data_IF_318198299982
#
_entry.id   IF_318198299982
#
_cell.length_a   1.000
_cell.length_b   1.000
_cell.length_c   1.000
_cell.angle_alpha   90.00
_cell.angle_beta   90.00
_cell.angle_gamma   90.00
#
_symmetry.space_group_name_H-M   'P 1'
#
loop_
_entity.id
_entity.type
_entity.pdbx_description
1 polymer ?
#
# COMPACT_ATOMS: atom_id res chain seq x y z
N UNK A 1 -21.04 30.84 -2.05
CA UNK A 1 -20.22 29.75 -2.76
C UNK A 1 -19.04 28.97 -2.59
N UNK A 2 -18.18 30.35 -1.59
CA UNK A 2 -16.99 29.74 -1.01
C UNK A 2 -17.18 28.91 -0.14
N UNK A 3 -18.19 29.08 1.09
CA UNK A 3 -18.79 28.17 2.26
C UNK A 3 -19.02 26.82 2.02
N UNK A 4 -19.76 26.68 0.80
CA UNK A 4 -19.63 25.46 0.11
C UNK A 4 -18.95 25.10 -0.19
N UNK A 5 -18.17 25.17 -1.33
CA UNK A 5 -16.96 24.49 -1.66
C UNK A 5 -15.99 24.33 -0.50
N UNK A 6 -15.84 24.81 0.66
CA UNK A 6 -15.14 24.65 1.68
C UNK A 6 -15.67 23.43 2.57
N UNK A 7 -17.18 23.57 2.83
CA UNK A 7 -17.87 22.52 3.03
C UNK A 7 -17.57 20.91 2.31
N UNK A 8 -17.84 20.77 0.89
CA UNK A 8 -17.89 20.16 -0.38
C UNK A 8 -16.52 19.42 -0.16
N UNK A 9 -15.64 20.26 0.09
CA UNK A 9 -13.67 19.88 0.17
C UNK A 9 -13.43 19.16 1.67
N UNK A 10 -14.29 19.50 2.60
CA UNK A 10 -14.24 19.05 3.89
C UNK A 10 -14.56 17.44 4.01
N UNK A 11 -15.82 17.27 3.06
CA UNK A 11 -16.37 16.14 3.11
C UNK A 11 -15.32 15.07 2.14
N UNK A 12 -14.17 15.20 1.21
CA UNK A 12 -14.09 14.52 0.13
C UNK A 12 -12.84 13.81 1.03
N UNK A 13 -12.02 14.90 2.38
CA UNK A 13 -10.60 14.05 2.76
C UNK A 13 -11.02 12.33 3.29
N UNK A 14 -12.42 12.73 4.19
CA UNK A 14 -12.30 11.05 5.02
C UNK A 14 -12.92 10.33 3.47
N UNK A 15 -13.74 10.61 2.43
CA UNK A 15 -14.12 9.96 1.23
C UNK A 15 -12.48 9.26 0.74
N UNK A 16 -11.84 10.30 0.24
CA UNK A 16 -10.62 9.60 0.07
C UNK A 16 -9.54 8.91 0.68
N UNK A 17 -9.72 9.12 2.22
CA UNK A 17 -8.78 8.37 2.76
C UNK A 17 -9.63 6.84 2.91
N UNK A 18 -10.85 6.67 3.41
CA UNK A 18 -12.04 5.96 3.10
C UNK A 18 -11.36 4.36 1.90
N UNK A 19 -11.98 5.42 0.55
CA UNK A 19 -11.61 4.78 -0.31
C UNK A 19 -9.81 3.91 -0.57
N UNK A 20 -8.62 5.16 -0.55
CA UNK A 20 -7.52 4.57 -0.16
C UNK A 20 -7.66 3.46 0.84
N UNK A 21 -7.69 3.17 2.11
CA UNK A 21 -8.00 2.12 2.54
C UNK A 21 -8.08 1.32 2.11
N UNK A 22 -9.59 1.22 1.74
CA UNK A 22 -10.39 0.11 1.01
C UNK A 22 -9.16 -0.81 -0.03
N UNK A 23 -8.78 0.49 -1.12
CA UNK A 23 -8.34 0.19 -1.78
C UNK A 23 -6.60 -0.60 -1.66
N UNK A 24 -5.98 -0.56 -0.79
CA UNK A 24 -4.58 -0.75 -0.09
C UNK A 24 -5.73 -2.00 0.64
N UNK A 25 -6.62 -2.20 1.30
CA UNK A 25 -7.14 -3.50 2.09
C UNK A 25 -7.15 -4.69 0.68
N UNK A 26 -8.01 -3.99 -0.06
CA UNK A 26 -8.46 -5.19 -1.22
C UNK A 26 -6.81 -5.37 -1.85
N UNK A 27 -5.95 -4.72 -2.28
CA UNK A 27 -4.70 -5.16 -3.35
C UNK A 27 -3.90 -5.81 -2.37
N UNK A 28 -3.66 -5.57 -1.12
CA UNK A 28 -2.15 -6.32 -0.30
C UNK A 28 -3.00 -6.84 1.10
N UNK A 29 -4.01 -6.80 1.55
CA UNK A 29 -4.37 -7.73 2.25
C UNK A 29 -4.97 -8.85 1.92
N UNK A 30 -5.84 -8.73 0.99
CA UNK A 30 -6.60 -10.17 0.33
C UNK A 30 -5.81 -10.40 -0.78
N UNK A 31 -5.44 -9.13 -1.38
CA UNK A 31 -4.24 -10.00 -2.59
C UNK A 31 -3.11 -9.66 -1.62
N UNK A 32 -2.38 -11.20 -1.04
CA UNK A 32 -1.11 -10.78 -0.87
C UNK A 32 -0.17 -10.47 -1.94
N UNK A 33 1.36 -9.35 -1.14
CA UNK A 33 2.01 -9.70 -2.88
C UNK A 33 2.95 -10.95 -2.83
N UNK A 34 2.72 -12.07 -1.92
CA UNK A 34 3.12 -13.66 -2.16
C UNK A 34 1.93 -14.12 -3.80
N UNK A 35 1.11 -13.89 -3.62
CA UNK A 35 -0.16 -13.72 -4.41
C UNK A 35 0.45 -13.32 -6.18
N UNK A 36 0.73 -11.96 -5.72
CA UNK A 36 0.87 -11.14 -6.81
C UNK A 36 1.86 -11.58 -7.44
N UNK A 37 2.99 -11.82 -6.53
CA UNK A 37 4.42 -12.79 -7.23
C UNK A 37 4.12 -13.89 -7.72
N UNK A 38 3.45 -14.96 -7.13
CA UNK A 38 3.04 -16.25 -8.11
C UNK A 38 1.78 -15.82 -9.28
N UNK A 39 1.26 -14.69 -9.60
CA UNK A 39 0.58 -14.76 -10.54
C UNK A 39 1.50 -14.02 -11.55
N UNK A 40 2.17 -13.52 -11.06
CA UNK A 40 3.36 -12.79 -12.21
C UNK A 40 4.50 -13.64 -12.73
N UNK A 41 4.98 -14.35 -11.89
CA UNK A 41 5.94 -15.41 -12.57
C UNK A 41 5.61 -16.32 -12.70
N UNK A 42 4.08 -17.07 -13.03
CA UNK A 42 3.66 -18.17 -13.53
C UNK A 42 3.39 -19.13 -12.60
N UNK A 43 2.24 -19.92 -12.80
CA UNK A 43 1.81 -21.22 -11.93
C UNK A 43 2.40 -22.52 -11.37
N UNK A 44 3.58 -22.48 -12.84
CA UNK A 44 3.71 -24.03 -12.77
C UNK A 44 5.53 -24.38 -12.08
N UNK A 45 6.38 -22.96 -11.77
CA UNK A 45 7.41 -23.77 -10.96
C UNK A 45 8.24 -22.15 -10.46
N UNK A 46 7.06 -21.79 -9.89
CA UNK A 46 8.07 -20.84 -8.81
C UNK A 46 8.60 -20.97 -7.56
N UNK A 47 9.52 -21.07 -7.20
CA UNK A 47 10.12 -20.79 -5.93
C UNK A 47 10.50 -20.44 -5.33
N UNK A 48 10.42 -20.73 -4.09
CA UNK A 48 10.29 -19.48 -2.61
C UNK A 48 10.89 -18.25 -3.09
N UNK A 49 12.41 -18.66 -3.11
CA UNK A 49 13.32 -17.56 -3.59
C UNK A 49 13.08 -16.50 -5.00
N UNK A 50 12.58 -17.10 -5.83
CA UNK A 50 11.67 -16.22 -6.97
C UNK A 50 10.77 -15.38 -6.52
N UNK A 51 9.68 -15.77 -5.55
CA UNK A 51 8.82 -14.93 -5.01
C UNK A 51 9.85 -13.33 -3.97
N UNK A 52 10.54 -14.21 -3.31
CA UNK A 52 11.20 -13.16 -2.25
C UNK A 52 12.36 -12.03 -3.20
N UNK A 53 12.66 -12.58 -4.05
CA UNK A 53 13.67 -11.37 -5.19
C UNK A 53 12.28 -10.65 -6.05
N UNK A 54 11.68 -10.99 -6.23
CA UNK A 54 10.50 -10.62 -6.82
C UNK A 54 9.62 -9.48 -5.96
N UNK A 55 9.94 -9.86 -4.62
CA UNK A 55 9.03 -8.94 -3.49
C UNK A 55 10.14 -7.91 -3.08
N UNK A 56 11.19 -7.86 -3.14
CA UNK A 56 12.47 -7.33 -2.93
C UNK A 56 12.55 -6.06 -4.32
N UNK A 57 12.60 -6.67 -5.63
CA UNK A 57 12.77 -5.58 -6.71
C UNK A 57 11.27 -4.68 -6.72
N UNK A 58 10.29 -5.43 -6.81
CA UNK A 58 8.92 -4.67 -6.61
C UNK A 58 8.88 -3.90 -5.40
N UNK A 59 9.61 -3.60 -4.19
CA UNK A 59 9.36 -2.82 -3.30
C UNK A 59 8.68 -3.65 -2.11
N UNK A 60 8.25 -4.82 -2.19
CA UNK A 60 6.93 -5.56 -1.63
C UNK A 60 8.10 -6.30 -0.19
N UNK A 61 9.24 -5.89 -0.10
CA UNK A 61 10.19 -6.38 1.22
C UNK A 61 9.69 -5.57 2.73
N UNK A 62 8.54 -5.04 2.54
CA UNK A 62 8.37 -3.74 3.49
C UNK A 62 6.92 -4.28 4.57
N UNK A 63 6.86 -4.02 6.07
CA UNK A 63 5.39 -4.37 6.48
C UNK A 63 4.57 -3.71 5.73
N UNK A 64 3.33 -4.16 5.91
CA UNK A 64 2.05 -3.33 5.18
C UNK A 64 1.92 -2.08 6.08
N UNK A 65 1.25 -1.76 7.20
CA UNK A 65 0.72 -0.63 8.31
C UNK A 65 2.08 -0.21 9.28
N UNK A 66 2.63 -1.25 9.64
CA UNK A 66 3.41 -0.82 10.81
C UNK A 66 4.44 -1.55 10.45
N UNK A 67 6.27 -0.62 10.74
CA UNK A 67 7.44 -1.26 10.77
C UNK A 67 7.72 -1.10 11.89
N UNK A 68 7.96 -1.95 13.00
CA UNK A 68 8.17 -2.62 14.20
C UNK A 68 9.71 -1.90 14.46
N UNK A 69 10.27 -2.50 13.41
CA UNK A 69 11.76 -2.50 13.29
C UNK A 69 12.93 -1.14 13.05
N UNK A 70 11.71 0.10 12.62
CA UNK A 70 12.24 1.30 12.13
C UNK A 70 11.88 2.05 13.48
N UNK A 71 12.68 2.93 13.49
CA UNK A 71 12.86 3.88 14.70
C UNK A 71 11.82 5.89 14.52
N UNK A 72 11.25 6.20 15.47
CA UNK A 72 10.44 7.25 15.04
C UNK A 72 9.62 7.55 14.40
N UNK A 73 9.05 8.86 13.53
CA UNK A 73 8.00 8.73 12.33
C UNK A 73 8.31 7.26 10.90
N UNK A 74 9.68 6.79 11.33
CA UNK A 74 9.72 5.25 9.86
C UNK A 74 8.92 4.23 10.30
N UNK A 75 8.49 3.97 11.71
CA UNK A 75 7.27 2.70 11.79
C UNK A 75 6.10 3.03 11.19
N UNK A 76 5.62 4.32 10.57
CA UNK A 76 4.70 4.18 9.59
C UNK A 76 5.00 4.74 7.96
N UNK A 77 5.53 5.39 8.12
CA UNK A 77 6.67 5.66 6.49
C UNK A 77 6.98 4.99 5.93
N UNK A 78 7.84 3.83 6.64
CA UNK A 78 8.55 2.59 6.26
C UNK A 78 7.45 1.53 5.56
N UNK A 79 6.36 1.96 5.35
CA UNK A 79 5.43 1.05 4.74
C UNK A 79 4.87 0.72 3.75
N UNK A 80 4.19 -0.81 3.33
CA UNK A 80 3.57 -0.71 2.37
C UNK A 80 2.50 0.38 1.50
N UNK A 81 1.53 0.77 2.89
CA UNK A 81 0.72 1.69 2.99
C UNK A 81 1.44 2.92 2.68
N UNK A 82 2.49 3.60 3.06
CA UNK A 82 2.77 4.80 3.03
C UNK A 82 3.41 4.94 1.90
N UNK A 83 4.15 3.88 1.04
CA UNK A 83 4.79 4.08 -0.20
C UNK A 83 4.22 3.43 -1.37
N UNK A 84 2.58 3.23 -1.67
CA UNK A 84 2.37 3.12 -2.14
C UNK A 84 0.44 3.46 -2.45
N UNK A 85 -0.04 4.06 -1.23
CA UNK A 85 -1.47 4.53 -0.87
C UNK A 85 -1.06 6.56 -0.30
N UNK A 86 -0.29 6.50 0.28
CA UNK A 86 -0.27 8.01 0.57
C UNK A 86 0.64 8.92 -0.13
N UNK A 87 1.63 8.34 -0.39
CA UNK A 87 2.49 8.82 -1.20
C UNK A 87 1.54 9.16 -2.57
N UNK A 88 0.90 8.78 -3.24
CA UNK A 88 0.03 8.95 -3.90
C UNK A 88 -0.66 10.43 -3.90
N UNK A 89 -0.59 10.89 -2.97
CA UNK A 89 -0.84 12.24 -2.62
C UNK A 89 -0.42 13.36 -2.28
N UNK A 90 1.11 13.07 -2.17
CA UNK A 90 2.34 13.72 -2.01
C UNK A 90 2.70 14.45 -3.48
N UNK A 91 2.15 14.83 -4.30
CA UNK A 91 2.36 15.12 -5.67
C UNK A 91 3.29 16.41 -5.57
#
# INVERSE_FOLDING_TARGET
MLAYIVRRSLYAIPILIGVNLLTFWLFFVVNSPDDMARMQLGVKHVTPEAIERWKADQGYNKPLLYNAEASGGGKFINTIFFDKSVSLFMF
#
